data_IF_422709451800
#
_entry.id   IF_422709451800
#
_cell.length_a   1.000
_cell.length_b   1.000
_cell.length_c   1.000
_cell.angle_alpha   90.00
_cell.angle_beta   90.00
_cell.angle_gamma   90.00
#
_symmetry.space_group_name_H-M   'P 1'
#
loop_
_entity.id
_entity.type
_entity.pdbx_description
1 polymer ?
#
# COMPACT_ATOMS: atom_id res chain seq x y z
N UNK A 1 -30.46 -16.50 20.90
CA UNK A 1 -30.21 -16.41 19.74
C UNK A 1 -28.82 -15.33 18.99
N UNK A 2 -27.95 -16.06 18.48
CA UNK A 2 -27.42 -15.40 17.36
C UNK A 2 -26.45 -16.62 16.57
N UNK A 3 -27.25 -16.95 15.27
CA UNK A 3 -26.71 -18.04 14.69
C UNK A 3 -25.11 -17.70 14.24
N UNK A 4 -24.08 -18.08 14.40
CA UNK A 4 -23.14 -18.36 13.69
C UNK A 4 -23.44 -18.32 11.91
N UNK A 5 -23.77 -17.28 11.43
CA UNK A 5 -23.76 -17.84 9.81
C UNK A 5 -22.06 -18.21 9.41
N UNK A 6 -21.95 -19.28 8.96
CA UNK A 6 -20.96 -20.44 8.15
C UNK A 6 -20.68 -19.59 7.01
N UNK A 7 -19.70 -18.64 7.47
CA UNK A 7 -18.71 -18.97 6.17
C UNK A 7 -17.76 -19.93 6.08
N UNK A 8 -18.26 -20.85 4.94
CA UNK A 8 -17.46 -21.62 5.05
C UNK A 8 -16.14 -21.83 4.81
N UNK A 9 -15.51 -22.90 4.54
CA UNK A 9 -13.93 -23.41 5.31
C UNK A 9 -13.17 -23.14 3.98
N UNK A 10 -14.11 -22.85 3.01
CA UNK A 10 -13.73 -22.43 1.24
C UNK A 10 -13.61 -21.30 0.95
N UNK A 11 -13.60 -20.50 1.53
CA UNK A 11 -13.13 -18.65 1.10
C UNK A 11 -12.14 -18.28 1.91
N UNK A 12 -11.28 -19.31 2.29
CA UNK A 12 -9.94 -19.39 2.22
C UNK A 12 -8.84 -19.45 1.68
N UNK A 13 -9.44 -20.21 0.20
CA UNK A 13 -8.57 -20.56 -1.10
C UNK A 13 -8.42 -19.49 -1.45
N UNK A 14 -9.00 -18.14 -2.10
CA UNK A 14 -8.58 -16.66 -2.88
C UNK A 14 -8.12 -16.05 -2.52
N UNK A 15 -7.27 -15.80 -1.47
CA UNK A 15 -6.28 -14.92 -1.21
C UNK A 15 -5.02 -14.47 -2.01
N UNK A 16 -4.88 -13.57 -2.79
CA UNK A 16 -3.28 -13.37 -3.20
C UNK A 16 -2.20 -12.82 -2.19
N UNK A 17 -0.87 -13.01 -1.92
CA UNK A 17 -0.11 -12.81 -0.93
C UNK A 17 0.26 -11.54 -1.65
N UNK A 18 0.12 -10.19 -1.04
CA UNK A 18 0.05 -8.86 -1.64
C UNK A 18 1.61 -7.96 -0.73
N UNK A 19 2.30 -7.78 -1.65
CA UNK A 19 3.56 -6.72 -0.22
C UNK A 19 3.76 -5.53 -0.90
N UNK A 20 3.45 -4.64 -0.45
CA UNK A 20 3.53 -3.28 -0.18
C UNK A 20 4.96 -2.69 -0.07
N UNK A 21 5.23 -2.34 -0.68
CA UNK A 21 7.17 -1.74 -0.66
C UNK A 21 6.82 -0.52 -0.92
N UNK A 22 6.78 -0.08 0.61
CA UNK A 22 6.80 1.60 1.01
C UNK A 22 8.11 2.23 0.68
N UNK A 23 8.03 2.91 -0.57
CA UNK A 23 9.47 3.58 -0.94
C UNK A 23 9.79 5.63 -0.18
N UNK A 24 10.78 5.13 -0.37
CA UNK A 24 11.16 6.82 0.71
C UNK A 24 11.78 7.95 -0.29
N UNK A 25 10.97 8.79 -0.63
CA UNK A 25 11.90 9.71 -1.71
C UNK A 25 11.23 9.97 -2.96
N UNK A 26 10.48 11.51 -3.15
CA UNK A 26 10.32 11.27 -4.57
C UNK A 26 10.92 11.62 -5.34
N UNK A 27 11.12 11.42 -6.15
CA UNK A 27 11.01 12.43 -8.13
C UNK A 27 12.62 12.57 -7.95
N UNK A 28 13.21 11.81 -8.79
CA UNK A 28 14.16 12.16 -9.55
C UNK A 28 13.79 11.58 -10.79
N UNK A 29 13.61 13.02 -11.96
CA UNK A 29 13.03 12.57 -13.44
C UNK A 29 11.21 13.01 -13.30
N UNK A 30 11.12 13.94 -13.84
CA UNK A 30 9.62 14.33 -14.91
C UNK A 30 9.82 14.15 -15.96
N UNK A 31 9.20 12.70 -16.91
CA UNK A 31 8.26 12.49 -16.18
C UNK A 31 7.65 11.14 -15.95
N UNK A 32 8.92 10.12 -15.68
CA UNK A 32 9.06 8.80 -15.06
C UNK A 32 9.42 8.85 -13.73
N UNK A 33 8.59 8.97 -12.61
CA UNK A 33 9.27 9.07 -11.00
C UNK A 33 10.20 7.47 -11.02
N UNK A 34 11.32 7.56 -10.54
CA UNK A 34 11.99 6.74 -10.38
C UNK A 34 11.76 6.00 -8.84
N UNK A 35 11.44 4.86 -8.48
CA UNK A 35 11.67 4.01 -7.20
C UNK A 35 12.89 4.43 -6.37
N UNK A 36 13.20 5.30 -5.38
CA UNK A 36 14.69 5.72 -4.65
C UNK A 36 14.97 4.61 -4.20
N UNK A 37 14.58 3.23 -3.68
CA UNK A 37 14.67 2.43 -2.87
C UNK A 37 13.15 1.94 -1.56
N UNK A 38 13.65 1.37 -1.16
CA UNK A 38 12.51 0.93 -0.27
C UNK A 38 12.84 0.89 1.42
N UNK A 39 11.72 1.50 2.12
CA UNK A 39 12.39 1.65 3.16
C UNK A 39 11.61 0.71 4.15
N UNK A 40 10.22 0.12 3.77
CA UNK A 40 9.46 -1.21 4.48
C UNK A 40 8.79 -1.67 3.26
N UNK A 41 8.42 -3.12 4.20
CA UNK A 41 7.47 -4.47 2.85
C UNK A 41 6.60 -4.99 3.89
N UNK A 42 5.58 -3.90 3.29
CA UNK A 42 4.09 -4.57 4.12
C UNK A 42 3.39 -5.82 3.40
N UNK A 43 3.70 -7.38 4.00
CA UNK A 43 2.76 -8.67 3.46
C UNK A 43 1.42 -8.50 3.90
N UNK A 44 0.45 -8.67 3.73
CA UNK A 44 -0.83 -8.93 3.52
C UNK A 44 -1.71 -9.83 2.46
N UNK A 45 -2.31 -11.01 2.82
CA UNK A 45 -3.39 -11.65 2.42
C UNK A 45 -4.73 -11.13 1.66
N UNK A 46 -4.89 -10.46 0.64
CA UNK A 46 -6.02 -9.57 0.22
C UNK A 46 -7.12 -10.70 -0.58
N UNK A 47 -8.18 -10.85 -0.77
CA UNK A 47 -9.00 -11.67 -1.36
C UNK A 47 -9.07 -11.12 -2.46
N UNK A 48 -8.89 -11.57 -3.62
CA UNK A 48 -9.11 -11.38 -4.93
C UNK A 48 -10.74 -10.44 -5.09
N UNK A 49 -11.68 -10.76 -4.83
CA UNK A 49 -12.68 -9.57 -4.65
C UNK A 49 -12.63 -8.82 -4.07
N UNK A 50 -11.30 -8.25 -3.34
CA UNK A 50 -11.19 -7.21 -2.26
C UNK A 50 -10.67 -6.02 -2.71
N UNK A 51 -9.72 -6.33 -4.13
CA UNK A 51 -8.76 -5.59 -4.37
C UNK A 51 -9.36 -4.52 -4.91
N UNK A 52 -8.80 -3.05 -4.26
CA UNK A 52 -9.21 -1.85 -4.47
C UNK A 52 -8.22 -0.66 -4.12
N UNK A 53 -8.02 0.10 -4.47
CA UNK A 53 -7.22 1.19 -4.25
C UNK A 53 -7.65 2.07 -2.62
N UNK A 54 -8.99 1.63 -2.46
CA UNK A 54 -9.59 1.91 -1.33
C UNK A 54 -8.88 0.99 0.02
N UNK A 55 -9.00 -0.56 -0.13
CA UNK A 55 -8.48 -1.22 0.53
C UNK A 55 -6.30 -0.81 0.54
N UNK A 56 -5.80 -0.93 -0.66
CA UNK A 56 -4.50 -0.23 -0.46
C UNK A 56 -4.31 0.80 0.36
N UNK A 57 -4.74 2.00 0.07
CA UNK A 57 -4.51 3.39 1.12
C UNK A 57 -5.19 2.64 2.39
N UNK A 58 -6.44 1.47 2.79
CA UNK A 58 -6.39 1.27 4.38
C UNK A 58 -4.96 0.68 4.95
N UNK A 59 -4.90 -0.47 4.13
CA UNK A 59 -3.62 -1.06 4.57
C UNK A 59 -2.32 0.08 4.96
N UNK A 60 -2.09 0.64 3.75
CA UNK A 60 -1.10 2.00 4.26
C UNK A 60 -0.95 2.68 5.60
N UNK A 61 -2.50 3.21 5.69
CA UNK A 61 -3.03 3.66 7.05
C UNK A 61 -2.92 3.29 7.95
N UNK A 62 -3.08 1.98 8.09
CA UNK A 62 -3.13 1.38 9.29
C UNK A 62 -1.48 1.02 10.29
N UNK A 63 -0.56 1.24 9.01
CA UNK A 63 0.88 0.99 8.90
C UNK A 63 1.30 2.54 8.99
N UNK A 64 0.55 3.62 9.37
CA UNK A 64 1.10 4.63 9.65
C UNK A 64 1.26 6.26 8.52
N UNK A 65 0.98 5.38 7.24
CA UNK A 65 1.36 6.33 5.96
C UNK A 65 0.04 7.02 5.65
N UNK A 66 -0.17 7.90 5.93
CA UNK A 66 -1.17 8.97 5.99
C UNK A 66 -0.86 9.54 4.21
N UNK A 67 -0.11 10.00 3.84
CA UNK A 67 0.65 10.88 2.63
C UNK A 67 0.51 9.98 1.65
N UNK A 68 -0.18 8.88 1.00
CA UNK A 68 0.69 8.38 0.21
C UNK A 68 0.02 9.04 -1.21
N UNK A 69 0.97 9.12 -2.87
CA UNK A 69 0.65 9.68 -3.85
C UNK A 69 0.57 9.22 -4.77
N UNK A 70 0.68 7.54 -4.74
CA UNK A 70 0.00 6.62 -5.45
C UNK A 70 0.73 5.62 -5.45
N UNK A 71 -0.04 4.69 -6.41
CA UNK A 71 0.42 2.97 -6.32
C UNK A 71 0.91 2.69 -7.45
N UNK A 72 2.16 1.68 -7.68
CA UNK A 72 2.54 1.23 -8.71
C UNK A 72 2.88 -0.30 -9.06
N UNK A 73 2.92 -0.47 -10.02
CA UNK A 73 3.12 -2.19 -10.53
C UNK A 73 4.21 -1.93 -11.27
N UNK A 74 4.52 -3.11 -11.46
CA UNK A 74 5.94 -3.57 -12.61
C UNK A 74 5.02 -4.29 -13.60
N UNK A 75 5.33 -3.49 -14.96
CA UNK A 75 4.73 -4.25 -16.26
C UNK A 75 6.41 -4.02 -17.18
N UNK A 76 6.73 -5.50 -17.62
CA UNK A 76 7.85 -5.46 -18.30
C UNK A 76 9.15 -4.10 -18.02
N UNK A 77 9.20 -4.86 -16.98
CA UNK A 77 10.39 -4.06 -15.67
C UNK A 77 10.30 -2.26 -15.32
N UNK A 78 8.79 -2.06 -16.24
CA UNK A 78 8.59 -0.54 -15.97
C UNK A 78 7.70 -0.04 -14.58
N UNK A 79 7.74 0.80 -14.01
CA UNK A 79 6.89 1.38 -13.05
C UNK A 79 5.39 1.99 -13.81
N UNK A 80 4.20 1.09 -13.54
CA UNK A 80 2.78 1.83 -14.02
C UNK A 80 2.65 2.02 -12.72
N UNK A 81 1.57 3.30 -13.36
CA UNK A 81 0.89 3.74 -11.81
C UNK A 81 -0.78 3.26 -12.11
N UNK A 82 -1.29 2.65 -10.81
CA UNK A 82 -2.28 2.07 -11.06
C UNK A 82 -3.46 3.76 -10.29
N UNK A 83 -4.04 3.35 -11.39
CA UNK A 83 -5.06 4.77 -11.24
C UNK A 83 -6.48 4.74 -11.51
N UNK A 84 -7.08 2.95 -11.66
CA UNK A 84 -7.98 3.35 -11.62
C UNK A 84 -8.30 1.26 -11.28
N UNK A 85 -9.26 0.48 -11.20
CA UNK A 85 -9.88 -0.81 -10.52
C UNK A 85 -9.82 -1.46 -12.00
N UNK A 86 -10.37 -0.91 -13.10
CA UNK A 86 -9.97 -1.80 -14.29
C UNK A 86 -8.40 -1.83 -14.21
N UNK A 87 -7.36 -1.11 -14.27
CA UNK A 87 -6.01 -1.42 -14.45
C UNK A 87 -5.72 -2.75 -13.56
N UNK A 88 -6.33 -2.41 -11.78
CA UNK A 88 -5.76 -3.22 -11.11
C UNK A 88 -6.04 -4.79 -11.44
N UNK A 89 -7.06 -4.81 -12.03
CA UNK A 89 -7.66 -6.37 -12.44
C UNK A 89 -6.99 -6.80 -13.32
N UNK A 90 -6.95 -5.83 -14.37
CA UNK A 90 -5.80 -6.53 -15.64
C UNK A 90 -4.37 -6.94 -14.74
N UNK A 91 -3.88 -6.65 -13.81
CA UNK A 91 -2.79 -6.75 -13.42
C UNK A 91 -2.98 -8.20 -12.36
N UNK A 92 -4.18 -8.01 -11.86
CA UNK A 92 -4.54 -9.55 -10.72
C UNK A 92 -5.39 -10.92 -11.37
N UNK A 93 -5.65 -10.42 -12.64
CA UNK A 93 -6.50 -11.64 -13.21
C UNK A 93 -6.13 -12.69 -13.44
N UNK A 94 -5.04 -13.10 -13.76
CA UNK A 94 -4.30 -13.98 -13.85
C UNK A 94 -3.83 -14.95 -12.63
N UNK A 95 -3.77 -14.11 -11.62
CA UNK A 95 -3.25 -14.43 -10.54
C UNK A 95 -4.00 -15.43 -9.53
N UNK A 96 -3.35 -16.56 -9.15
CA UNK A 96 -4.22 -17.37 -8.49
C UNK A 96 -3.53 -17.80 -6.57
N UNK A 97 -3.94 -18.38 -6.29
CA UNK A 97 -4.00 -18.94 -4.86
C UNK A 97 -2.76 -18.77 -4.23
N UNK A 98 -1.49 -18.34 -3.85
CA UNK A 98 -0.48 -18.05 -3.13
C UNK A 98 0.40 -17.39 -4.02
N UNK A 99 0.37 -16.73 -5.11
CA UNK A 99 0.58 -15.91 -5.76
C UNK A 99 1.63 -14.69 -5.19
N UNK A 100 2.58 -14.30 -5.28
CA UNK A 100 3.03 -13.06 -4.81
C UNK A 100 2.82 -11.84 -5.90
N UNK A 101 2.15 -10.65 -5.26
CA UNK A 101 1.81 -9.54 -5.79
C UNK A 101 2.55 -8.13 -5.40
N UNK A 102 3.29 -7.57 -6.02
CA UNK A 102 3.56 -6.82 -5.62
C UNK A 102 3.12 -5.29 -5.60
N UNK A 103 3.30 -4.33 -5.11
CA UNK A 103 2.66 -3.18 -5.04
C UNK A 103 3.75 -2.01 -4.76
N UNK A 104 4.26 -1.34 -5.13
CA UNK A 104 4.98 0.42 -5.09
C UNK A 104 4.37 1.19 -4.32
N UNK A 105 4.51 1.75 -3.24
CA UNK A 105 3.81 2.97 -2.49
C UNK A 105 4.52 3.88 -2.58
N UNK A 106 4.42 5.35 -3.30
CA UNK A 106 5.18 6.45 -3.33
C UNK A 106 3.77 7.13 -2.28
N UNK A 107 4.86 8.11 -1.68
CA UNK A 107 4.40 8.77 -0.64
C UNK A 107 4.72 9.89 -0.97
N UNK A 108 3.98 11.40 -0.58
CA UNK A 108 4.17 12.76 -0.44
C UNK A 108 5.36 13.11 0.07
N UNK A 109 5.98 13.54 0.04
CA UNK A 109 7.08 14.16 0.93
C UNK A 109 7.36 15.11 1.78
N UNK A 110 6.06 15.38 1.87
CA UNK A 110 5.71 16.61 3.00
C UNK A 110 5.84 16.49 4.04
N UNK A 111 6.61 15.58 4.66
CA UNK A 111 7.34 14.93 5.89
C UNK A 111 8.14 15.09 6.22
N UNK A 112 9.19 14.29 5.14
CA UNK A 112 10.84 14.87 5.85
C UNK A 112 11.18 16.21 6.50
N UNK A 113 10.72 16.67 6.12
CA UNK A 113 10.61 18.00 6.74
C UNK A 113 9.84 18.54 8.25
N UNK A 114 9.34 16.86 8.25
CA UNK A 114 8.36 17.31 9.77
C UNK A 114 8.58 16.56 10.70
N UNK A 115 9.54 15.86 10.37
CA UNK A 115 9.93 14.62 11.69
C UNK A 115 10.79 15.42 13.01
N UNK A 116 11.19 16.77 12.16
CA UNK A 116 11.75 17.43 13.42
C UNK A 116 10.24 18.32 14.25
N UNK A 117 9.04 18.62 13.09
CA UNK A 117 7.98 19.32 14.10
C UNK A 117 7.37 18.68 14.14
N UNK A 118 7.42 17.00 13.94
CA UNK A 118 6.50 16.42 15.00
C UNK A 118 6.96 16.23 16.19
N UNK A 119 8.42 15.88 16.05
CA UNK A 119 9.23 15.56 17.45
C UNK A 119 9.09 16.90 18.80
N UNK A 120 9.45 17.98 17.49
CA UNK A 120 9.17 19.38 18.27
C UNK A 120 7.50 19.55 19.13
N UNK A 121 6.54 18.76 18.50
CA UNK A 121 5.04 19.19 19.16
C UNK A 121 4.69 18.16 19.99
N UNK A 122 5.02 16.87 19.77
CA UNK A 122 5.67 15.69 20.96
C UNK A 122 6.32 16.12 22.30
N UNK A 123 7.00 16.89 21.76
CA UNK A 123 7.95 17.51 23.34
C UNK A 123 7.65 18.46 24.02
N UNK A 124 6.77 19.43 23.26
CA UNK A 124 5.75 20.61 23.81
C UNK A 124 4.90 20.53 24.38
N UNK A 125 4.03 19.05 23.75
CA UNK A 125 3.36 18.14 24.36
C UNK A 125 3.17 18.18 26.06
N UNK A 126 5.16 17.51 25.97
CA UNK A 126 5.07 16.66 27.38
C UNK A 126 5.57 17.86 28.18
N UNK A 127 5.58 19.18 28.12
CA UNK A 127 6.23 20.18 28.48
C UNK A 127 4.98 21.01 29.39
N UNK A 128 4.01 20.82 28.54
CA UNK A 128 2.90 21.50 29.34
C UNK A 128 1.71 20.77 29.89
N UNK A 129 2.18 19.44 30.09
CA UNK A 129 1.73 18.25 31.29
C UNK A 129 2.31 18.28 32.79
#
# INVERSE_FOLDING_TARGET
VLASKGSSFRDMDNYILTYFHHGGGGVVGNPNPTYQGEVDVFGVGIDKAHFSLVEFLSYTKDLGYTNVKGFYCKDNNEFVQVTSYTQLLEFVKDLVYGNEFYVYVVHDLILLMNLWVYILRVLWRMIQS
#
